data_IF_981458884992
#
_entry.id   IF_981458884992
#
_cell.length_a   1.000
_cell.length_b   1.000
_cell.length_c   1.000
_cell.angle_alpha   90.00
_cell.angle_beta   90.00
_cell.angle_gamma   90.00
#
_symmetry.space_group_name_H-M   'P 1'
#
loop_
_entity.id
_entity.type
_entity.pdbx_description
1 polymer ?
#
# COMPACT_ATOMS: atom_id res chain seq x y z
N UNK A 1 38.11 -24.76 10.45
CA UNK A 1 38.19 -26.37 11.36
C UNK A 1 37.51 -26.10 12.60
N UNK A 2 36.23 -27.11 12.90
CA UNK A 2 34.83 -26.70 14.15
C UNK A 2 34.40 -25.52 14.58
N UNK A 3 33.55 -25.23 14.45
CA UNK A 3 32.03 -26.13 14.85
C UNK A 3 30.81 -25.25 14.52
N UNK A 4 29.73 -25.83 14.47
CA UNK A 4 28.41 -24.86 14.56
C UNK A 4 27.78 -24.87 15.49
N UNK A 5 27.45 -23.50 16.26
CA UNK A 5 26.16 -24.01 17.23
C UNK A 5 24.79 -23.50 16.99
N UNK A 6 24.17 -24.45 17.15
CA UNK A 6 22.89 -24.63 17.88
C UNK A 6 21.95 -23.74 17.38
N UNK A 7 20.93 -23.59 17.07
CA UNK A 7 19.48 -24.42 17.61
C UNK A 7 19.15 -23.38 18.40
N UNK A 8 18.03 -22.71 17.73
CA UNK A 8 16.80 -21.73 18.24
C UNK A 8 15.41 -22.18 17.31
N UNK A 9 14.86 -23.15 17.20
CA UNK A 9 13.28 -23.26 16.79
C UNK A 9 12.49 -22.65 18.05
N UNK A 10 12.06 -21.16 18.10
CA UNK A 10 11.01 -20.87 18.48
C UNK A 10 9.51 -21.21 17.75
N UNK A 11 8.67 -21.91 18.38
CA UNK A 11 7.31 -22.21 17.73
C UNK A 11 6.69 -21.43 19.32
N UNK A 12 5.52 -20.65 18.70
CA UNK A 12 4.60 -19.94 19.74
C UNK A 12 3.48 -21.24 19.32
N UNK A 13 2.96 -21.34 20.81
CA UNK A 13 1.68 -22.65 21.01
C UNK A 13 0.69 -22.26 20.61
N UNK A 14 -0.04 -22.92 20.17
CA UNK A 14 -1.72 -22.50 19.88
C UNK A 14 -2.75 -23.14 21.15
N UNK A 15 -2.74 -22.12 21.49
CA UNK A 15 -3.30 -22.13 22.92
C UNK A 15 -5.09 -22.54 22.89
N UNK A 16 -5.59 -23.77 22.58
CA UNK A 16 -6.95 -24.10 22.70
C UNK A 16 -7.29 -24.09 24.00
N UNK A 17 -8.41 -22.86 23.68
CA UNK A 17 -9.44 -22.49 25.37
C UNK A 17 -10.76 -23.52 24.52
N UNK A 18 -10.33 -24.97 25.42
CA UNK A 18 -12.12 -25.31 24.87
C UNK A 18 -12.55 -25.12 27.06
N UNK A 19 -13.87 -24.49 26.85
CA UNK A 19 -14.50 -24.81 28.04
C UNK A 19 -15.70 -24.81 27.78
N UNK A 20 -16.62 -25.72 27.13
CA UNK A 20 -18.16 -25.70 27.12
C UNK A 20 -18.20 -26.59 28.83
N UNK A 21 -19.58 -25.68 29.22
CA UNK A 21 -20.26 -26.99 30.15
C UNK A 21 -21.96 -26.52 29.79
N UNK A 22 -22.19 -27.98 29.12
CA UNK A 22 -23.64 -28.26 28.93
C UNK A 22 -24.63 -27.68 30.50
N UNK A 23 -25.82 -28.07 29.85
CA UNK A 23 -27.45 -28.39 31.14
C UNK A 23 -27.66 -26.83 30.92
N UNK A 24 -28.69 -26.84 31.00
CA UNK A 24 -30.30 -27.95 30.55
C UNK A 24 -31.28 -27.12 31.03
N UNK A 25 -32.70 -27.67 29.80
CA UNK A 25 -33.78 -27.68 30.48
C UNK A 25 -34.19 -27.43 29.12
N UNK A 26 -35.50 -28.06 28.19
CA UNK A 26 -36.43 -27.99 27.71
C UNK A 26 -37.66 -28.54 28.50
N UNK A 27 -37.97 -27.01 28.22
CA UNK A 27 -39.43 -26.69 29.74
C UNK A 27 -40.51 -26.20 28.52
N UNK A 28 -41.33 -27.09 27.75
CA UNK A 28 -42.51 -26.85 26.89
C UNK A 28 -43.42 -26.52 28.17
N UNK A 29 -44.18 -25.43 28.24
CA UNK A 29 -44.94 -25.03 28.89
C UNK A 29 -46.08 -23.37 28.73
N UNK A 30 -46.87 -24.37 27.91
CA UNK A 30 -48.07 -23.78 27.98
C UNK A 30 -48.54 -22.41 27.64
N UNK A 31 -49.15 -21.97 26.41
CA UNK A 31 -49.89 -20.98 26.07
C UNK A 31 -51.06 -21.15 27.15
N UNK A 32 -51.16 -20.36 28.17
CA UNK A 32 -52.60 -20.62 28.98
C UNK A 32 -52.61 -19.41 29.29
N UNK A 33 -54.24 -18.71 28.72
CA UNK A 33 -54.59 -17.39 28.75
C UNK A 33 -55.33 -17.62 30.06
N UNK A 34 -55.20 -16.44 30.53
CA UNK A 34 -55.36 -16.22 31.69
C UNK A 34 -55.60 -14.59 32.22
N UNK A 35 -56.48 -14.25 32.19
CA UNK A 35 -56.20 -12.73 32.67
C UNK A 35 -56.50 -11.98 34.12
N UNK A 36 -55.30 -11.65 34.53
CA UNK A 36 -55.47 -11.63 35.84
C UNK A 36 -56.34 -10.00 36.10
N UNK A 37 -57.30 -9.86 36.29
CA UNK A 37 -58.36 -8.61 36.69
C UNK A 37 -58.06 -8.22 38.00
N UNK A 38 -57.41 -7.28 38.36
CA UNK A 38 -57.31 -6.61 39.21
C UNK A 38 -56.16 -6.62 40.36
N UNK A 39 -55.00 -5.93 40.87
CA UNK A 39 -55.12 -5.56 42.16
C UNK A 39 -53.88 -4.14 41.64
N UNK A 40 -53.97 -3.19 42.06
CA UNK A 40 -52.83 -2.33 41.91
C UNK A 40 -51.60 -2.66 43.09
N UNK A 41 -50.71 -3.24 43.03
CA UNK A 41 -49.47 -3.53 43.57
C UNK A 41 -48.34 -2.34 43.24
N UNK A 42 -48.03 -1.76 44.41
CA UNK A 42 -46.63 -0.64 43.66
C UNK A 42 -45.42 -1.49 43.62
N UNK A 43 -45.34 -2.40 42.78
CA UNK A 43 -43.85 -2.80 42.12
C UNK A 43 -42.77 -2.02 42.41
N UNK A 44 -42.29 -2.42 43.92
CA UNK A 44 -40.69 -1.86 44.28
C UNK A 44 -40.01 -2.40 42.90
N UNK A 45 -39.59 -1.46 42.62
CA UNK A 45 -38.01 -1.90 41.02
C UNK A 45 -37.54 -2.23 41.79
N UNK A 46 -36.57 -3.51 41.42
CA UNK A 46 -35.47 -4.11 41.95
C UNK A 46 -34.81 -3.10 41.27
N UNK A 47 -33.37 -2.59 41.96
CA UNK A 47 -32.09 -1.54 41.99
C UNK A 47 -31.61 -2.25 40.35
N UNK A 48 -31.72 -4.01 40.56
CA UNK A 48 -31.08 -4.54 39.47
C UNK A 48 -32.02 -4.45 38.13
N UNK A 49 -33.39 -3.82 38.30
CA UNK A 49 -34.17 -3.64 36.89
C UNK A 49 -33.79 -1.99 36.07
N UNK A 50 -33.82 -1.56 37.31
CA UNK A 50 -33.45 0.07 37.16
C UNK A 50 -31.64 0.54 36.63
N UNK A 51 -30.99 -0.22 36.84
CA UNK A 51 -29.36 -0.08 36.36
C UNK A 51 -29.73 -0.92 34.64
N UNK A 52 -30.40 -2.29 34.69
CA UNK A 52 -31.02 -2.33 33.45
C UNK A 52 -31.25 -1.60 32.41
N UNK A 53 -32.51 -1.18 32.90
CA UNK A 53 -33.28 0.20 32.16
C UNK A 53 -32.66 1.44 31.47
N UNK A 54 -31.11 1.64 32.74
CA UNK A 54 -31.02 2.83 32.36
C UNK A 54 -29.44 2.34 31.46
N UNK A 55 -29.08 1.05 31.50
CA UNK A 55 -28.08 0.39 30.44
C UNK A 55 -28.76 0.30 28.78
N UNK A 56 -29.69 -0.46 28.94
CA UNK A 56 -30.61 -0.07 27.82
C UNK A 56 -30.82 1.44 27.09
N UNK A 57 -31.29 2.20 27.93
CA UNK A 57 -31.34 3.48 27.65
C UNK A 57 -30.24 4.11 26.88
N UNK A 58 -28.93 4.02 27.39
CA UNK A 58 -27.49 4.60 27.31
C UNK A 58 -27.30 4.09 25.96
N UNK A 59 -27.15 2.79 25.95
CA UNK A 59 -27.25 1.59 24.61
C UNK A 59 -27.87 2.07 23.62
N UNK A 60 -29.18 2.23 23.57
CA UNK A 60 -30.35 2.66 22.37
C UNK A 60 -29.66 3.86 22.23
N UNK A 61 -29.96 4.89 23.20
CA UNK A 61 -29.22 6.37 22.52
C UNK A 61 -27.75 6.59 21.30
N UNK A 62 -26.86 5.80 22.17
CA UNK A 62 -25.66 5.78 21.49
C UNK A 62 -25.94 4.97 20.03
N UNK A 63 -26.45 3.85 20.10
CA UNK A 63 -26.62 3.46 18.26
C UNK A 63 -27.90 4.59 17.73
N UNK A 64 -28.86 4.97 18.14
CA UNK A 64 -29.32 6.11 17.25
C UNK A 64 -29.15 7.30 16.67
N UNK A 65 -27.58 7.72 17.83
CA UNK A 65 -26.59 8.65 17.30
C UNK A 65 -25.56 8.49 16.40
N UNK A 66 -25.29 7.21 16.19
CA UNK A 66 -24.73 6.62 15.14
C UNK A 66 -25.52 6.28 13.64
N UNK A 67 -26.47 5.74 13.69
CA UNK A 67 -27.77 5.80 13.09
C UNK A 67 -27.74 7.15 12.36
N UNK A 68 -28.03 7.93 13.05
CA UNK A 68 -28.47 9.69 12.28
C UNK A 68 -27.60 10.29 11.66
N UNK A 69 -26.45 10.20 12.25
CA UNK A 69 -25.34 10.93 11.68
C UNK A 69 -24.57 9.65 10.62
N UNK A 70 -24.69 8.39 10.69
CA UNK A 70 -23.79 7.44 9.61
C UNK A 70 -25.20 7.43 8.69
N UNK A 71 -26.16 7.69 8.47
CA UNK A 71 -27.09 7.72 7.40
C UNK A 71 -27.28 9.42 6.49
N UNK A 72 -26.67 10.19 7.44
CA UNK A 72 -26.67 11.77 6.92
C UNK A 72 -25.54 12.07 6.39
N UNK A 73 -24.67 11.12 6.24
CA UNK A 73 -23.35 11.48 5.30
C UNK A 73 -24.00 11.03 3.77
N UNK A 74 -25.16 11.46 3.72
CA UNK A 74 -25.42 11.05 1.93
C UNK A 74 -23.89 11.59 1.27
N UNK A 75 -23.20 11.07 0.78
CA UNK A 75 -22.04 10.88 -0.33
C UNK A 75 -22.61 12.37 -1.23
N UNK A 76 -22.45 13.69 -0.92
CA UNK A 76 -21.98 14.83 -1.74
C UNK A 76 -21.00 14.21 -2.60
N UNK A 77 -21.32 13.61 -3.10
CA UNK A 77 -20.57 13.50 -4.81
C UNK A 77 -20.47 15.10 -5.12
N UNK A 78 -19.86 15.79 -4.99
CA UNK A 78 -19.42 17.43 -5.14
C UNK A 78 -19.26 16.91 -6.20
N UNK A 79 -19.87 17.35 -7.66
CA UNK A 79 -19.88 17.10 -8.80
C UNK A 79 -18.58 17.91 -8.82
N UNK A 80 -18.24 17.11 -8.97
CA UNK A 80 -16.18 18.05 -8.95
C UNK A 80 -16.58 18.15 -10.73
N UNK A 81 -16.80 19.11 -11.53
CA UNK A 81 -16.83 19.75 -12.83
C UNK A 81 -15.27 20.12 -12.43
N UNK A 82 -14.64 18.88 -12.69
CA UNK A 82 -13.05 19.16 -13.34
C UNK A 82 -12.95 19.96 -14.79
N UNK A 83 -13.43 21.66 -14.51
CA UNK A 83 -13.30 22.30 -15.38
C UNK A 83 -11.38 22.15 -16.17
N UNK A 84 -11.53 21.30 -16.62
CA UNK A 84 -9.97 21.27 -18.06
C UNK A 84 -9.98 22.52 -18.98
N UNK A 85 -9.65 23.34 -18.28
CA UNK A 85 -9.24 24.17 -19.45
C UNK A 85 -9.10 23.41 -20.49
N UNK A 86 -9.01 22.62 -21.36
CA UNK A 86 -9.04 22.38 -22.84
C UNK A 86 -8.45 23.58 -23.60
N UNK A 87 -7.43 24.43 -23.11
CA UNK A 87 -6.83 25.17 -23.42
C UNK A 87 -5.99 24.73 -25.16
N UNK A 88 -6.73 25.34 -26.08
CA UNK A 88 -6.44 24.66 -27.33
C UNK A 88 -4.75 24.50 -27.24
N UNK A 89 -4.87 24.02 -28.22
CA UNK A 89 -2.96 23.40 -28.03
C UNK A 89 -1.98 24.50 -28.34
N UNK A 90 -1.54 24.96 -27.69
CA UNK A 90 -0.58 26.36 -27.84
C UNK A 90 0.06 26.12 -29.12
N UNK A 91 0.46 27.21 -29.82
CA UNK A 91 1.14 27.51 -31.21
C UNK A 91 2.28 27.01 -30.98
N UNK A 92 3.01 27.11 -30.07
CA UNK A 92 4.53 26.66 -29.79
C UNK A 92 4.11 24.94 -30.19
N UNK A 93 3.60 24.38 -29.33
CA UNK A 93 3.58 22.68 -29.32
C UNK A 93 3.28 21.98 -30.71
N UNK A 94 2.46 22.61 -31.28
CA UNK A 94 2.27 22.19 -32.88
C UNK A 94 3.65 22.26 -33.62
N UNK A 95 4.51 23.81 -33.16
CA UNK A 95 5.65 23.84 -33.90
C UNK A 95 6.73 22.81 -33.55
N UNK A 96 6.99 23.18 -32.00
CA UNK A 96 7.70 21.72 -31.75
C UNK A 96 7.64 20.45 -31.94
N UNK A 97 6.32 19.47 -32.13
CA UNK A 97 5.76 18.71 -32.63
C UNK A 97 6.19 18.32 -34.14
N UNK A 98 6.05 19.40 -34.62
CA UNK A 98 6.39 19.09 -36.29
C UNK A 98 7.95 18.91 -36.12
N UNK A 99 8.96 20.40 -35.49
CA UNK A 99 10.03 20.16 -35.49
C UNK A 99 10.89 18.73 -35.21
N UNK A 100 10.37 18.09 -34.40
CA UNK A 100 10.21 16.74 -33.62
C UNK A 100 10.48 15.65 -35.00
N UNK A 101 9.34 15.51 -35.50
CA UNK A 101 8.78 14.85 -36.73
C UNK A 101 9.88 15.03 -37.66
N UNK A 102 10.15 16.40 -38.17
CA UNK A 102 11.32 16.68 -39.34
C UNK A 102 12.74 15.80 -38.73
N UNK A 103 12.69 16.32 -37.52
CA UNK A 103 14.21 16.01 -37.56
C UNK A 103 14.36 14.51 -37.37
N UNK A 104 13.50 13.50 -36.97
CA UNK A 104 13.42 11.94 -37.05
C UNK A 104 13.43 11.58 -38.26
N UNK A 105 12.62 11.92 -39.30
CA UNK A 105 12.74 11.55 -41.00
C UNK A 105 13.41 12.27 -41.53
N UNK A 106 14.46 13.16 -40.90
CA UNK A 106 16.33 13.26 -41.14
C UNK A 106 16.90 12.12 -40.52
N UNK A 107 16.46 11.61 -39.08
CA UNK A 107 18.10 10.99 -38.91
C UNK A 107 17.52 9.60 -39.56
N UNK A 108 16.33 8.93 -39.83
CA UNK A 108 15.84 7.70 -40.24
C UNK A 108 16.60 7.15 -41.46
N UNK A 109 17.82 7.89 -42.18
CA UNK A 109 18.93 7.41 -42.74
C UNK A 109 19.50 5.95 -41.55
N UNK A 110 19.23 5.13 -42.01
CA UNK A 110 19.55 4.00 -41.76
C UNK A 110 21.20 4.07 -42.20
N UNK A 111 22.33 4.16 -41.02
CA UNK A 111 23.71 4.03 -40.90
C UNK A 111 23.84 2.40 -41.47
N UNK A 112 23.28 1.96 -42.38
CA UNK A 112 23.45 0.65 -42.98
C UNK A 112 25.31 0.43 -42.83
N UNK A 113 25.72 0.14 -41.82
CA UNK A 113 27.18 -0.40 -41.93
C UNK A 113 27.75 -1.40 -42.72
N UNK A 114 28.66 -0.82 -43.44
CA UNK A 114 28.92 -1.48 -45.08
C UNK A 114 29.32 -3.04 -44.05
N UNK A 115 29.12 -3.78 -44.65
CA UNK A 115 29.58 -5.97 -44.56
C UNK A 115 30.97 -6.01 -44.16
N UNK A 116 31.42 -5.23 -45.10
CA UNK A 116 33.36 -5.11 -45.33
C UNK A 116 33.73 -4.52 -43.64
N UNK A 117 32.93 -4.05 -42.49
CA UNK A 117 33.29 -3.74 -41.63
C UNK A 117 32.73 -3.70 -40.35
N UNK A 118 32.47 -5.09 -40.66
CA UNK A 118 32.02 -6.26 -39.33
C UNK A 118 32.74 -7.23 -40.02
N UNK A 119 34.35 -7.74 -39.74
CA UNK A 119 35.25 -8.55 -39.93
C UNK A 119 35.33 -8.88 -38.67
N UNK A 120 35.12 -8.63 -37.34
CA UNK A 120 35.17 -9.29 -36.31
C UNK A 120 34.00 -9.63 -35.34
N UNK A 121 33.45 -10.77 -34.87
CA UNK A 121 32.35 -11.45 -34.75
C UNK A 121 32.47 -11.09 -32.93
N UNK A 122 31.78 -9.94 -32.90
CA UNK A 122 31.96 -9.62 -31.38
C UNK A 122 31.90 -10.50 -29.76
N UNK A 123 31.71 -11.91 -30.36
CA UNK A 123 31.17 -12.93 -29.51
C UNK A 123 32.62 -13.94 -29.57
N UNK A 124 33.66 -13.63 -30.01
CA UNK A 124 34.57 -14.35 -30.42
C UNK A 124 35.87 -13.63 -29.43
N UNK A 125 35.65 -13.91 -27.86
CA UNK A 125 36.74 -14.00 -27.17
C UNK A 125 37.64 -14.33 -27.66
N UNK A 126 38.67 -13.82 -28.20
CA UNK A 126 40.22 -14.70 -28.69
C UNK A 126 40.98 -14.94 -26.95
N UNK A 127 40.73 -15.92 -26.66
CA UNK A 127 41.36 -16.88 -25.33
C UNK A 127 42.64 -16.59 -26.34
N UNK A 128 43.81 -15.78 -25.84
CA UNK A 128 45.17 -16.16 -26.52
C UNK A 128 45.90 -16.09 -25.08
N UNK A 129 46.05 -17.42 -24.62
CA UNK A 129 46.80 -17.72 -23.43
C UNK A 129 48.18 -17.19 -24.03
N UNK A 130 48.91 -15.64 -23.81
CA UNK A 130 49.96 -15.07 -23.07
C UNK A 130 50.93 -15.20 -22.44
N UNK A 131 52.00 -15.83 -22.26
CA UNK A 131 52.75 -15.59 -20.98
C UNK A 131 53.09 -14.61 -20.30
N UNK A 132 53.10 -14.86 -19.12
CA UNK A 132 53.96 -13.66 -17.70
C UNK A 132 54.25 -12.79 -18.30
N UNK A 133 54.01 -11.39 -17.70
CA UNK A 133 54.53 -10.66 -17.14
C UNK A 133 53.82 -9.27 -16.06
N UNK A 134 54.17 -9.37 -14.87
CA UNK A 134 53.39 -8.39 -13.84
C UNK A 134 53.81 -7.64 -13.45
N UNK A 135 52.91 -6.58 -14.23
CA UNK A 135 52.41 -4.80 -13.80
C UNK A 135 51.69 -4.49 -14.72
N UNK A 136 50.62 -4.66 -14.03
CA UNK A 136 49.28 -3.70 -14.41
C UNK A 136 48.06 -3.64 -13.17
N UNK A 137 48.07 -2.45 -12.70
CA UNK A 137 46.70 -2.20 -11.66
C UNK A 137 45.94 -2.47 -12.15
N UNK A 138 45.28 -3.37 -11.24
CA UNK A 138 44.10 -4.19 -11.07
C UNK A 138 43.14 -2.46 -11.33
N UNK A 139 42.56 -1.86 -12.33
CA UNK A 139 41.42 -1.52 -12.58
C UNK A 139 40.67 -2.43 -11.94
N UNK A 140 39.40 -1.64 -10.51
CA UNK A 140 38.66 -2.72 -10.34
C UNK A 140 37.53 -2.48 -11.20
N UNK A 141 37.46 -3.37 -12.30
CA UNK A 141 36.66 -3.81 -12.88
C UNK A 141 35.19 -3.74 -12.09
N UNK A 142 34.41 -2.12 -11.81
CA UNK A 142 33.33 -2.23 -11.07
C UNK A 142 32.59 -3.43 -11.95
N UNK A 143 32.26 -4.11 -10.96
CA UNK A 143 31.71 -5.28 -11.16
C UNK A 143 30.34 -4.77 -11.94
N UNK A 144 29.69 -5.25 -12.57
CA UNK A 144 28.29 -5.31 -13.49
C UNK A 144 27.29 -5.10 -12.14
N UNK A 145 27.41 -6.05 -11.05
CA UNK A 145 27.00 -5.93 -9.95
C UNK A 145 26.56 -4.67 -9.46
N UNK A 146 27.87 -3.74 -9.24
CA UNK A 146 28.10 -2.51 -9.04
C UNK A 146 27.18 -1.72 -9.63
N UNK A 147 27.03 -1.96 -11.01
CA UNK A 147 27.03 -0.97 -11.66
C UNK A 147 24.77 -0.72 -11.81
N UNK A 148 24.68 -2.10 -11.76
CA UNK A 148 23.17 -2.84 -11.52
C UNK A 148 22.53 -2.14 -10.74
N UNK A 149 23.46 -2.22 -9.27
CA UNK A 149 22.90 -1.36 -7.98
C UNK A 149 23.04 0.15 -8.13
N UNK A 150 23.98 0.69 -8.17
CA UNK A 150 23.73 1.96 -8.53
C UNK A 150 22.80 2.46 -9.74
N UNK A 151 22.40 1.90 -10.79
CA UNK A 151 21.18 1.92 -11.59
C UNK A 151 19.73 2.07 -10.64
N UNK A 152 19.41 0.49 -10.01
CA UNK A 152 18.53 0.64 -9.15
C UNK A 152 18.18 1.56 -8.34
N UNK A 153 19.37 2.14 -7.57
CA UNK A 153 19.20 3.13 -6.67
C UNK A 153 19.01 4.61 -7.09
N UNK A 154 19.22 5.23 -7.97
CA UNK A 154 18.96 6.30 -9.06
C UNK A 154 17.51 5.59 -9.31
N UNK A 155 17.29 4.79 -9.98
CA UNK A 155 15.70 4.74 -10.24
C UNK A 155 14.97 5.15 -8.69
N UNK A 156 14.98 4.50 -7.86
CA UNK A 156 14.47 4.19 -6.62
C UNK A 156 14.18 5.86 -6.13
N UNK A 157 15.60 6.69 -5.99
CA UNK A 157 15.09 8.04 -5.86
C UNK A 157 14.72 8.77 -6.71
N UNK A 158 14.87 8.96 -7.72
CA UNK A 158 13.92 9.30 -9.35
C UNK A 158 12.61 9.11 -8.85
N UNK A 159 12.08 7.89 -8.99
CA UNK A 159 10.62 7.56 -8.37
C UNK A 159 10.26 8.47 -7.26
N UNK A 160 10.90 8.03 -6.18
CA UNK A 160 10.43 8.61 -5.49
C UNK A 160 10.38 10.18 -4.85
N UNK A 161 11.65 11.12 -5.42
CA UNK A 161 11.37 12.53 -6.02
C UNK A 161 9.55 12.46 -6.69
N UNK A 162 9.28 11.93 -7.43
CA UNK A 162 7.80 11.79 -7.87
C UNK A 162 6.73 11.61 -7.45
N UNK A 163 6.60 10.91 -6.03
CA UNK A 163 5.95 10.04 -5.66
C UNK A 163 5.47 11.65 -4.56
N UNK A 164 3.81 12.02 -4.61
CA UNK A 164 3.33 12.39 -3.81
C UNK A 164 2.31 12.36 -2.97
N UNK A 165 2.30 12.04 -1.49
CA UNK A 165 0.73 11.65 -1.08
C UNK A 165 0.00 12.99 -0.81
N UNK A 166 -1.07 12.49 -1.80
CA UNK A 166 -2.07 13.51 -2.34
C UNK A 166 -2.70 13.68 -0.60
N UNK A 167 -3.89 12.53 -0.02
CA UNK A 167 -4.49 12.32 1.14
C UNK A 167 -4.29 11.17 1.96
N UNK A 168 -4.59 10.75 3.30
CA UNK A 168 -4.09 10.05 4.07
C UNK A 168 -5.67 9.97 4.73
N UNK A 169 -6.60 8.89 4.71
CA UNK A 169 -8.21 8.13 5.31
C UNK A 169 -7.68 7.32 6.60
N UNK A 170 -7.87 8.01 7.56
CA UNK A 170 -8.34 7.61 9.03
C UNK A 170 -9.27 6.70 8.77
N UNK A 171 -8.63 5.17 9.93
CA UNK A 171 -9.89 4.36 10.23
C UNK A 171 -9.59 3.55 10.24
N UNK A 172 -10.61 2.08 10.93
CA UNK A 172 -9.83 0.84 11.20
C UNK A 172 -8.71 0.46 10.14
N UNK A 173 -9.21 0.54 9.02
CA UNK A 173 -8.59 0.20 7.72
C UNK A 173 -7.65 1.23 7.34
N UNK A 174 -6.34 1.82 7.11
CA UNK A 174 -6.30 3.48 6.99
C UNK A 174 -5.59 2.52 5.31
N UNK A 175 -6.15 3.99 4.65
CA UNK A 175 -6.16 4.02 3.07
C UNK A 175 -5.40 5.36 2.79
N UNK A 176 -4.03 5.05 1.96
CA UNK A 176 -3.36 6.43 1.34
C UNK A 176 -3.63 6.22 -0.35
N UNK A 177 -3.60 7.84 -0.57
CA UNK A 177 -3.52 8.32 -2.01
C UNK A 177 -2.37 8.51 -2.37
N UNK A 178 -1.56 7.92 -3.16
CA UNK A 178 -0.29 8.20 -3.14
C UNK A 178 0.14 8.76 -4.87
N UNK A 179 0.63 9.61 -5.46
CA UNK A 179 0.14 9.73 -7.22
C UNK A 179 -0.88 9.36 -7.66
N UNK A 180 -1.91 10.02 -7.05
CA UNK A 180 -3.43 9.46 -7.65
C UNK A 180 -3.70 8.05 -7.48
N UNK A 181 -3.00 6.86 -6.74
CA UNK A 181 -3.66 5.85 -6.99
C UNK A 181 -3.76 5.57 -5.17
N UNK A 182 -5.08 4.73 -4.68
CA UNK A 182 -5.38 4.49 -3.55
C UNK A 182 -4.96 2.93 -3.24
N UNK A 183 -4.11 3.00 -2.18
CA UNK A 183 -3.23 2.00 -1.78
C UNK A 183 -3.28 1.61 0.10
N UNK A 184 -3.14 0.65 0.38
CA UNK A 184 -3.52 -0.16 1.75
C UNK A 184 -2.04 -0.47 2.41
N UNK A 185 -1.73 -0.74 3.42
CA UNK A 185 -0.65 -1.56 3.98
C UNK A 185 -0.41 -2.83 3.50
N UNK A 186 0.59 -2.94 2.75
CA UNK A 186 1.02 -4.31 1.89
C UNK A 186 0.92 -4.16 0.67
N UNK A 187 0.52 -2.67 -0.16
CA UNK A 187 0.52 -2.74 -1.05
C UNK A 187 1.87 -2.63 -1.99
N UNK A 188 1.95 -2.47 -3.14
CA UNK A 188 2.97 -2.12 -3.87
C UNK A 188 2.86 -1.03 -4.54
N UNK A 189 3.39 -0.06 -4.48
CA UNK A 189 3.17 1.33 -5.12
C UNK A 189 4.36 1.23 -6.69
N UNK A 190 4.07 1.82 -7.40
CA UNK A 190 4.91 1.78 -8.83
C UNK A 190 5.42 0.56 -8.97
N UNK A 191 5.45 -0.67 -8.45
CA UNK A 191 6.46 -1.52 -8.76
C UNK A 191 7.84 -1.67 -7.93
N UNK A 192 7.72 -0.75 -6.72
CA UNK A 192 9.13 -0.90 -5.98
C UNK A 192 9.08 -0.42 -4.93
N UNK A 193 7.86 0.26 -4.13
CA UNK A 193 7.90 0.51 -2.91
C UNK A 193 6.73 -0.24 -2.39
N UNK A 194 6.86 -0.83 -0.82
CA UNK A 194 6.12 -1.60 -0.37
C UNK A 194 5.77 -0.78 1.07
N UNK A 195 4.09 -0.56 0.84
CA UNK A 195 4.02 0.19 1.86
C UNK A 195 3.70 -0.62 3.05
N UNK A 196 4.31 0.11 3.86
CA UNK A 196 4.57 -0.89 5.75
C UNK A 196 3.83 -0.07 6.51
N UNK A 197 3.61 1.32 6.15
CA UNK A 197 2.78 1.67 7.51
C UNK A 197 1.92 3.02 7.10
N UNK A 198 0.79 3.28 7.52
CA UNK A 198 -0.10 4.23 7.23
C UNK A 198 -0.20 5.05 8.16
N UNK A 199 0.70 6.47 8.85
CA UNK A 199 0.21 7.13 10.34
C UNK A 199 -0.08 8.48 9.99
N UNK A 200 -1.34 8.59 10.43
CA UNK A 200 -1.41 10.42 10.66
C UNK A 200 -1.43 10.65 9.22
N UNK A 201 -0.74 11.62 9.17
CA UNK A 201 0.04 13.05 7.74
C UNK A 201 0.81 12.06 6.94
N UNK A 202 1.57 10.96 7.21
CA UNK A 202 2.87 10.19 6.85
C UNK A 202 2.38 8.50 6.59
N UNK A 203 3.20 8.00 5.30
CA UNK A 203 3.10 6.72 5.32
C UNK A 203 4.63 6.63 4.85
N UNK A 204 5.02 5.49 5.21
CA UNK A 204 6.41 4.81 5.25
C UNK A 204 6.37 3.33 4.24
N UNK A 205 7.14 4.12 3.72
CA UNK A 205 7.23 3.01 2.66
C UNK A 205 8.77 2.01 2.45
N UNK A 206 8.87 0.95 1.88
CA UNK A 206 10.26 0.46 1.96
C UNK A 206 10.37 0.04 0.82
N UNK A 207 11.77 0.16 0.36
CA UNK A 207 12.09 -0.59 -1.00
C UNK A 207 13.68 -1.35 -0.64
N UNK A 208 13.99 -2.23 -1.52
CA UNK A 208 15.89 -3.00 -0.91
C UNK A 208 15.81 -2.77 0.40
N UNK A 209 14.72 -2.92 1.24
CA UNK A 209 15.44 -2.82 2.70
C UNK A 209 15.55 -2.29 3.43
N UNK A 210 15.33 -0.71 2.91
CA UNK A 210 15.43 1.13 3.33
C UNK A 210 14.22 1.32 3.14
N UNK A 211 13.91 2.01 4.53
CA UNK A 211 12.84 3.14 4.80
C UNK A 211 12.90 4.00 4.40
N UNK A 212 11.41 4.44 3.64
CA UNK A 212 11.43 6.36 3.63
C UNK A 212 9.81 6.11 3.72
N UNK A 213 10.07 7.91 4.31
CA UNK A 213 8.92 8.25 5.07
C UNK A 213 8.40 9.80 3.92
N UNK A 214 7.22 8.74 3.61
CA UNK A 214 6.30 10.15 2.46
C UNK A 214 5.45 10.97 3.58
N UNK A 215 5.55 12.60 3.69
CA UNK A 215 5.38 13.44 4.25
C UNK A 215 3.60 14.48 3.35
N UNK A 216 2.70 14.49 3.57
CA UNK A 216 1.44 15.67 3.22
C UNK A 216 1.92 16.95 3.34
N UNK A 217 2.68 17.48 1.70
CA UNK A 217 3.19 18.82 1.80
C UNK A 217 4.75 18.93 1.47
N UNK A 218 5.28 17.87 2.11
CA UNK A 218 6.78 17.89 2.19
C UNK A 218 7.41 17.03 0.70
N UNK A 219 7.98 18.16 -0.43
CA UNK A 219 8.66 17.75 -1.37
C UNK A 219 10.10 18.56 -0.89
#
# INVERSE_FOLDING_TARGET
MSDPTEQGAFHPALAAGADEPDEGGAGLIGVGADLPTGTSASTRLSNGSLILLLTVLVAGGVLYIMRQFGLGSGLTLVDMQIDYPIDGPKPSEVDEHRRVIAALRDSAHAVQVPLEEVKKNPFRLNLQEEDAAPVAQARPTISEEERRRRQRADLIQTTLAGLELNSVIAGSVPIARISGENVRVGDLVKGLFLVREIRGRSVVLSADGETYTLTMGGS
#
